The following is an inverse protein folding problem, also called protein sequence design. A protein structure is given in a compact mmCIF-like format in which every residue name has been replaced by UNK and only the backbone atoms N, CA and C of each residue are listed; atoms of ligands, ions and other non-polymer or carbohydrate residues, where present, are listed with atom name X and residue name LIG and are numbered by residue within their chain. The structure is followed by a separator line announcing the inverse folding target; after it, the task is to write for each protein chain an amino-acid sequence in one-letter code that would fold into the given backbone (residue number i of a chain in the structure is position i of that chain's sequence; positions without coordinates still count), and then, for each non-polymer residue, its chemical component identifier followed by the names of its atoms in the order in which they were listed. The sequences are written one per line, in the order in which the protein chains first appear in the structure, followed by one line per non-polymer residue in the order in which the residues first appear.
data_IF_996921822862
#
_entry.id   IF_996921822862
#
_cell.length_a   1.000
_cell.length_b   1.000
_cell.length_c   1.000
_cell.angle_alpha   90.00
_cell.angle_beta   90.00
_cell.angle_gamma   90.00
#
_symmetry.space_group_name_H-M   'P 1'
#
loop_
_entity.id
_entity.type
_entity.pdbx_description
1 polymer ?
#
# COMPACT_ATOMS: atom_id res chain seq x y z
N UNK A 1 -11.90 -0.17 -23.10
CA UNK A 1 -11.30 -1.83 -22.13
C UNK A 1 -10.25 -1.69 -21.50
N UNK A 2 -10.24 -0.32 -20.88
CA UNK A 2 -9.10 0.77 -20.56
C UNK A 2 -9.39 1.36 -18.71
N UNK A 3 -10.47 1.42 -18.34
CA UNK A 3 -10.99 2.09 -17.26
C UNK A 3 -10.64 1.46 -16.14
N UNK A 4 -10.93 0.43 -15.74
CA UNK A 4 -10.21 -0.48 -14.84
C UNK A 4 -8.62 -0.47 -14.51
N UNK A 5 -8.30 -0.71 -15.37
CA UNK A 5 -6.53 -0.35 -15.33
C UNK A 5 -5.64 1.07 -14.91
N UNK A 6 -6.65 1.87 -15.83
CA UNK A 6 -6.23 3.33 -15.00
C UNK A 6 -6.45 3.43 -14.00
N UNK A 7 -7.35 2.75 -12.88
CA UNK A 7 -7.88 3.35 -11.68
C UNK A 7 -6.79 2.42 -10.70
N UNK A 8 -6.59 1.07 -10.93
CA UNK A 8 -5.51 0.04 -10.08
C UNK A 8 -3.52 1.16 -10.58
N UNK A 9 -3.79 1.79 -11.54
CA UNK A 9 -2.42 2.41 -12.05
C UNK A 9 -2.85 3.75 -11.12
N UNK A 10 -3.87 4.24 -10.89
CA UNK A 10 -4.28 5.64 -10.36
C UNK A 10 -3.98 5.23 -8.48
N UNK A 11 -4.62 4.13 -8.10
CA UNK A 11 -3.89 3.91 -6.59
C UNK A 11 -3.08 3.08 -6.47
N UNK A 12 -2.35 3.57 -7.66
CA UNK A 12 -0.44 2.89 -8.10
C UNK A 12 0.11 4.47 -8.17
N UNK A 13 0.12 5.21 -9.05
CA UNK A 13 0.73 5.89 -9.27
C UNK A 13 0.62 7.25 -8.32
N UNK A 14 -0.84 7.60 -7.24
CA UNK A 14 -0.77 8.29 -6.39
C UNK A 14 0.08 7.50 -5.13
N UNK A 15 1.13 6.81 -5.71
CA UNK A 15 1.87 6.11 -4.32
C UNK A 15 3.62 6.15 -5.18
N UNK A 16 3.78 6.07 -6.50
CA UNK A 16 4.71 6.49 -7.46
C UNK A 16 5.13 7.53 -7.99
N UNK A 17 4.12 8.37 -8.26
CA UNK A 17 4.51 9.81 -8.56
C UNK A 17 4.62 11.28 -8.04
N UNK A 18 4.58 10.83 -6.89
CA UNK A 18 5.13 12.29 -6.07
C UNK A 18 6.29 12.11 -4.68
N UNK A 19 6.95 12.06 -5.53
CA UNK A 19 8.29 12.12 -5.07
C UNK A 19 9.45 13.02 -5.94
N UNK A 20 9.10 13.80 -7.00
CA UNK A 20 9.81 14.71 -7.28
C UNK A 20 8.44 16.36 -7.81
N UNK A 21 8.85 17.15 -7.04
CA UNK A 21 9.09 18.93 -7.45
C UNK A 21 7.40 19.18 -6.37
N UNK A 22 7.71 19.76 -5.62
CA UNK A 22 7.16 20.75 -5.42
C UNK A 22 7.78 21.87 -4.14
N UNK A 23 8.88 22.11 -5.14
CA UNK A 23 9.68 23.77 -4.56
C UNK A 23 9.72 24.54 -6.02
N UNK A 24 9.18 25.88 -5.64
CA UNK A 24 8.11 26.69 -6.54
C UNK A 24 9.04 26.78 -7.70
N UNK A 25 8.34 26.87 -8.68
CA UNK A 25 8.31 27.83 -9.97
C UNK A 25 9.93 29.15 -10.41
N UNK A 26 9.90 28.75 -11.99
CA UNK A 26 10.65 29.34 -12.61
C UNK A 26 12.58 28.99 -12.81
N UNK A 27 13.15 28.27 -13.68
CA UNK A 27 13.87 28.83 -14.46
C UNK A 27 14.30 27.81 -15.83
N UNK A 28 14.16 28.38 -16.53
CA UNK A 28 14.51 27.65 -18.58
C UNK A 28 16.03 26.75 -17.68
N UNK A 29 16.40 25.96 -18.27
CA UNK A 29 17.59 25.29 -19.23
C UNK A 29 17.82 23.90 -18.58
N UNK A 30 18.58 23.64 -20.10
CA UNK A 30 18.79 22.27 -20.56
C UNK A 30 19.57 21.52 -19.55
N UNK A 31 19.24 20.60 -18.98
CA UNK A 31 20.43 19.52 -18.23
C UNK A 31 20.13 18.16 -18.07
N UNK A 32 20.75 17.15 -18.23
CA UNK A 32 20.33 15.54 -17.87
C UNK A 32 19.86 14.77 -17.30
N UNK A 33 19.05 14.55 -18.17
CA UNK A 33 18.52 12.84 -17.50
C UNK A 33 19.09 12.39 -16.65
N UNK A 34 19.65 11.97 -15.76
CA UNK A 34 20.39 10.99 -15.00
C UNK A 34 19.05 10.02 -14.63
N UNK A 35 18.29 8.59 -14.76
CA UNK A 35 17.30 8.02 -14.67
C UNK A 35 17.30 7.73 -13.36
N UNK A 36 16.47 8.41 -11.99
CA UNK A 36 16.94 8.10 -10.98
C UNK A 36 15.89 6.76 -11.17
N UNK A 37 16.69 5.66 -10.45
CA UNK A 37 16.30 4.09 -10.46
C UNK A 37 15.39 4.15 -9.29
N UNK A 38 13.96 3.47 -9.16
CA UNK A 38 12.76 3.13 -8.39
C UNK A 38 13.98 2.67 -7.01
N UNK A 39 13.55 3.14 -5.79
CA UNK A 39 13.75 2.52 -4.39
C UNK A 39 13.52 1.18 -4.51
N UNK A 40 12.50 0.65 -4.82
CA UNK A 40 11.84 -0.90 -5.03
C UNK A 40 12.97 -2.00 -5.95
N UNK A 41 13.32 -1.04 -7.26
CA UNK A 41 14.00 -2.15 -8.10
C UNK A 41 15.57 -2.46 -7.18
N UNK A 42 15.70 -1.12 -6.89
CA UNK A 42 17.20 -1.04 -5.89
C UNK A 42 17.23 -2.54 -4.84
N UNK A 43 16.34 -2.11 -3.95
CA UNK A 43 16.07 -2.78 -2.67
C UNK A 43 16.23 -4.87 -3.20
N UNK A 44 15.52 -4.97 -4.02
CA UNK A 44 15.06 -6.28 -4.46
C UNK A 44 16.01 -6.78 -5.61
N UNK A 45 17.49 -6.02 -6.16
CA UNK A 45 18.17 -5.92 -6.64
C UNK A 45 19.18 -7.11 -5.43
N UNK A 46 19.10 -6.64 -4.33
CA UNK A 46 19.92 -7.22 -3.52
C UNK A 46 19.49 -8.70 -2.69
N UNK A 47 18.80 -9.41 -2.80
CA UNK A 47 18.46 -10.82 -2.56
C UNK A 47 18.65 -11.91 -3.60
N UNK A 48 19.41 -12.47 -3.68
CA UNK A 48 19.36 -13.54 -4.56
C UNK A 48 18.69 -14.62 -5.03
N UNK A 49 18.06 -15.03 -4.02
CA UNK A 49 17.08 -15.88 -3.23
C UNK A 49 15.56 -15.58 -3.87
N UNK A 50 15.24 -16.13 -4.85
CA UNK A 50 13.67 -15.83 -5.45
C UNK A 50 12.66 -15.31 -4.31
N UNK A 51 12.35 -16.05 -2.70
CA UNK A 51 11.94 -16.25 -1.83
C UNK A 51 11.69 -14.74 -1.30
N UNK A 52 13.38 -14.72 -1.16
CA UNK A 52 13.63 -13.63 -0.84
C UNK A 52 13.17 -12.06 -1.22
N UNK A 53 13.68 -12.26 -2.44
CA UNK A 53 13.28 -10.64 -3.27
C UNK A 53 11.52 -10.85 -3.10
N UNK A 54 10.81 -12.13 -3.45
CA UNK A 54 9.46 -11.75 -3.31
C UNK A 54 8.96 -10.78 -1.45
N UNK A 55 10.05 -11.79 -0.99
CA UNK A 55 9.25 -11.22 0.95
C UNK A 55 9.55 -9.83 0.66
N UNK A 56 10.60 -9.24 0.42
CA UNK A 56 11.30 -8.12 0.62
C UNK A 56 10.44 -6.92 0.08
N UNK A 57 9.70 -7.54 -1.43
CA UNK A 57 8.83 -6.63 -2.31
C UNK A 57 7.55 -6.67 -1.42
N UNK A 58 7.16 -7.48 -0.69
CA UNK A 58 5.79 -7.69 0.01
C UNK A 58 6.15 -6.82 1.62
N UNK A 59 7.13 -6.66 2.14
CA UNK A 59 7.41 -6.19 3.31
C UNK A 59 7.59 -4.45 3.58
N UNK A 60 7.97 -4.44 1.58
CA UNK A 60 8.56 -2.73 1.28
C UNK A 60 7.09 -2.31 1.14
N UNK A 61 6.23 -3.04 0.69
CA UNK A 61 4.42 -2.48 -0.11
C UNK A 61 4.12 -2.89 1.47
N UNK A 62 4.08 -3.60 2.23
CA UNK A 62 3.13 -3.46 3.39
C UNK A 62 3.56 -3.03 4.70
N UNK A 63 4.79 -2.53 4.31
CA UNK A 63 5.38 -0.98 5.81
C UNK A 63 4.56 -0.94 6.93
N UNK A 64 3.72 -0.21 6.45
CA UNK A 64 2.82 0.54 7.06
C UNK A 64 1.58 -0.72 7.64
N UNK A 65 1.33 -1.49 7.48
CA UNK A 65 0.22 -2.61 7.80
C UNK A 65 1.30 -3.38 9.15
N UNK A 66 2.34 -3.92 8.55
CA UNK A 66 3.72 -4.37 9.71
C UNK A 66 4.03 -3.60 10.70
N UNK A 67 3.77 -2.32 10.63
CA UNK A 67 3.95 -1.32 11.42
C UNK A 67 2.94 -1.10 12.59
N UNK A 68 1.52 -1.75 12.11
CA UNK A 68 0.41 -1.47 12.46
C UNK A 68 -0.52 0.02 12.58
N UNK A 69 0.46 0.61 11.47
CA UNK A 69 -0.76 1.98 11.32
C UNK A 69 -1.78 1.95 10.29
N UNK A 70 -1.40 0.92 9.48
CA UNK A 70 -2.69 0.73 8.37
C UNK A 70 -3.50 -0.84 8.81
N UNK A 71 -4.53 -0.92 8.26
CA UNK A 71 -5.18 -2.16 8.85
C UNK A 71 -5.33 -2.66 7.44
N UNK A 72 -5.12 -2.07 6.49
CA UNK A 72 -4.51 -3.48 5.30
C UNK A 72 -3.82 -2.09 4.22
N UNK A 73 -3.41 -3.46 2.61
CA UNK A 73 -2.82 -2.30 1.70
C UNK A 73 -3.09 -3.12 0.63
N UNK A 74 -3.38 -2.42 -0.27
CA UNK A 74 -3.29 -3.07 -1.73
C UNK A 74 -1.50 -3.18 -2.83
N UNK A 75 -1.25 -4.17 -3.15
CA UNK A 75 -0.30 -4.09 -3.95
C UNK A 75 -0.92 -4.52 -5.38
N UNK A 76 -0.73 -3.98 -6.29
CA UNK A 76 -1.07 -4.64 -7.82
C UNK A 76 0.70 -5.84 -7.96
N UNK A 77 0.41 -6.85 -9.00
CA UNK A 77 1.70 -7.40 -8.89
C UNK A 77 1.87 -8.09 -11.15
N UNK A 78 2.69 -7.07 -11.44
CA UNK A 78 2.31 -6.92 -12.98
C UNK A 78 3.35 -8.12 -13.05
N UNK A 79 2.83 -8.95 -14.13
CA UNK A 79 3.47 -9.66 -14.47
C UNK A 79 4.38 -9.46 -15.79
N UNK A 80 5.40 -9.24 -15.31
CA UNK A 80 6.75 -8.07 -15.83
C UNK A 80 8.01 -8.66 -15.00
N UNK A 81 9.21 -8.67 -15.74
CA UNK A 81 10.26 -9.17 -15.58
C UNK A 81 10.77 -7.73 -15.02
N UNK A 82 11.66 -7.96 -13.62
CA UNK A 82 11.96 -6.27 -13.13
C UNK A 82 13.57 -6.13 -13.46
N UNK A 83 14.05 -4.88 -13.03
CA UNK A 83 15.24 -4.94 -13.21
C UNK A 83 16.69 -6.20 -11.89
N UNK A 84 15.95 -6.48 -11.39
CA UNK A 84 16.51 -8.05 -10.47
C UNK A 84 16.20 -8.97 -11.35
N UNK A 85 15.97 -8.98 -12.24
CA UNK A 85 15.67 -10.06 -13.47
C UNK A 85 14.62 -11.35 -13.22
N UNK A 86 14.09 -10.62 -12.22
CA UNK A 86 12.67 -11.71 -11.65
C UNK A 86 11.47 -11.24 -12.00
N UNK A 87 10.26 -11.95 -12.08
CA UNK A 87 9.15 -11.41 -12.70
C UNK A 87 8.28 -12.24 -11.07
N UNK A 88 8.01 -11.00 -10.22
CA UNK A 88 6.67 -11.34 -9.06
C UNK A 88 5.75 -11.86 -9.21
N UNK A 89 5.16 -11.96 -10.36
CA UNK A 89 3.85 -12.63 -10.49
C UNK A 89 4.18 -13.68 -10.32
N UNK A 90 4.93 -13.91 -11.30
CA UNK A 90 4.91 -15.91 -11.60
C UNK A 90 6.01 -16.33 -10.22
N UNK A 91 6.55 -15.56 -9.40
CA UNK A 91 6.99 -16.07 -7.87
C UNK A 91 5.72 -16.17 -6.75
N UNK A 92 5.00 -15.27 -7.52
CA UNK A 92 3.93 -15.04 -6.39
C UNK A 92 3.17 -16.66 -6.57
N UNK A 93 2.45 -17.04 -8.28
CA UNK A 93 2.18 -18.23 -8.65
C UNK A 93 2.69 -19.21 -7.63
N UNK A 94 3.74 -19.26 -7.25
CA UNK A 94 5.20 -20.58 -7.30
C UNK A 94 5.36 -20.76 -5.83
N UNK A 95 5.04 -19.36 -4.75
CA UNK A 95 5.86 -18.93 -3.77
C UNK A 95 4.71 -18.71 -2.55
N UNK A 96 3.31 -18.08 -3.05
CA UNK A 96 2.35 -17.01 -2.21
C UNK A 96 1.92 -18.21 -0.58
N UNK A 97 2.38 -19.72 -0.75
CA UNK A 97 1.93 -20.64 0.47
C UNK A 97 3.15 -20.31 1.34
N UNK A 98 4.31 -20.20 0.94
CA UNK A 98 5.40 -20.13 1.57
C UNK A 98 5.40 -18.67 2.32
N UNK A 99 5.21 -17.66 1.35
CA UNK A 99 5.34 -16.48 1.93
C UNK A 99 4.17 -16.03 2.71
N UNK A 100 3.10 -16.61 3.08
CA UNK A 100 1.89 -16.89 4.19
C UNK A 100 2.39 -17.53 5.42
N UNK A 101 3.36 -18.39 5.20
CA UNK A 101 4.33 -18.91 6.70
C UNK A 101 4.95 -18.14 6.99
N UNK A 102 5.99 -17.26 6.00
CA UNK A 102 6.88 -16.68 6.08
C UNK A 102 6.82 -15.01 6.91
N UNK A 103 5.28 -14.82 6.32
CA UNK A 103 4.62 -13.10 7.16
C UNK A 103 3.95 -13.59 7.39
N UNK A 104 3.53 -15.21 9.08
CA UNK A 104 2.33 -15.39 9.61
C UNK A 104 1.39 -13.99 10.29
N UNK A 105 1.92 -12.82 10.25
CA UNK A 105 1.22 -11.69 10.60
C UNK A 105 0.39 -11.09 9.80
N UNK A 106 0.91 -11.20 8.35
CA UNK A 106 0.14 -10.62 7.15
C UNK A 106 -1.03 -11.33 6.36
N UNK A 107 -2.06 -11.23 6.19
CA UNK A 107 -2.91 -12.14 5.14
C UNK A 107 -3.07 -11.64 4.41
N UNK A 108 -3.32 -12.50 3.13
CA UNK A 108 -3.13 -11.97 1.87
C UNK A 108 -4.18 -13.18 0.68
N UNK A 109 -5.16 -11.75 0.40
CA UNK A 109 -6.60 -11.93 -0.45
C UNK A 109 -6.23 -11.78 -1.84
N UNK A 110 -6.75 -12.57 -3.11
CA UNK A 110 -6.09 -12.34 -4.06
C UNK A 110 -7.60 -12.04 -4.68
N UNK A 111 -7.66 -10.43 -4.64
CA UNK A 111 -9.07 -9.58 -5.07
C UNK A 111 -9.64 -9.70 -6.57
N UNK A 112 -8.48 -9.90 -8.12
CA UNK A 112 -8.60 -9.93 -8.96
C UNK A 112 -7.34 -10.49 -9.17
N UNK A 113 -7.40 -11.50 -10.47
CA UNK A 113 -6.27 -12.05 -11.14
C UNK A 113 -6.76 -11.65 -12.81
N UNK A 114 -6.09 -11.28 -13.14
CA UNK A 114 -5.91 -11.04 -14.71
C UNK A 114 -4.42 -11.80 -15.74
N UNK A 115 -4.35 -11.67 -16.91
CA UNK A 115 -3.47 -12.68 -17.39
C UNK A 115 -2.22 -11.46 -17.51
N UNK A 116 -2.33 -10.29 -17.03
CA UNK A 116 -0.86 -9.92 -17.28
C UNK A 116 -0.26 -9.05 -15.65
N UNK A 117 -1.57 -9.46 -14.75
CA UNK A 117 -1.36 -8.72 -13.22
C UNK A 117 -2.05 -9.43 -12.07
N UNK A 118 -1.88 -9.52 -10.85
CA UNK A 118 -2.84 -9.69 -9.96
C UNK A 118 -2.70 -8.65 -9.01
N UNK A 119 -4.23 -8.21 -8.23
CA UNK A 119 -4.34 -7.34 -7.63
C UNK A 119 -4.15 -7.97 -6.36
N UNK A 120 -3.70 -7.84 -5.05
CA UNK A 120 -3.65 -8.49 -3.82
C UNK A 120 -4.11 -6.99 -2.72
N UNK A 121 -5.42 -8.13 -1.65
CA UNK A 121 -5.07 -7.24 -0.28
C UNK A 121 -4.55 -7.88 0.68
N UNK A 122 -3.53 -6.93 1.36
CA UNK A 122 -2.65 -8.01 2.46
C UNK A 122 -3.07 -6.98 3.37
N UNK A 123 -3.54 -7.93 4.62
CA UNK A 123 -3.75 -7.27 6.09
C UNK A 123 -3.56 -7.96 7.33
N UNK A 124 -3.38 -7.28 8.35
CA UNK A 124 -3.74 -7.76 9.34
C UNK A 124 -4.91 -7.95 9.98
N UNK A 125 -5.36 -9.12 10.04
CA UNK A 125 -6.76 -9.68 10.59
C UNK A 125 -7.85 -9.27 11.24
N UNK A 126 -6.64 -8.99 12.34
CA UNK A 126 -7.66 -8.54 13.55
C UNK A 126 -7.95 -7.11 13.84
N UNK A 127 -6.59 -5.88 12.98
CA UNK A 127 -6.62 -4.55 12.66
C UNK A 127 -7.55 -4.31 12.34
N UNK A 128 -7.65 -4.97 10.95
CA UNK A 128 -9.19 -4.63 10.17
C UNK A 128 -10.00 -4.84 10.39
N UNK A 129 -10.71 -6.27 10.72
CA UNK A 129 -11.98 -6.44 12.10
C UNK A 129 -11.93 -5.30 12.67
N UNK A 130 -11.47 -5.00 13.81
CA UNK A 130 -11.61 -3.66 14.69
C UNK A 130 -11.60 -3.07 14.15
N UNK A 131 -10.93 -1.94 12.67
CA UNK A 131 -11.44 -0.62 12.00
C UNK A 131 -12.21 -1.24 11.31
N UNK A 132 -13.06 -2.25 10.86
CA UNK A 132 -14.28 -2.24 10.09
C UNK A 132 -15.73 -2.09 11.12
N UNK A 133 -15.08 -2.09 12.22
CA UNK A 133 -16.27 -2.01 13.43
C UNK A 133 -16.38 -0.81 13.84
N UNK A 134 -16.01 0.09 13.28
CA UNK A 134 -16.11 1.30 14.10
C UNK A 134 -16.85 1.80 13.61
N UNK A 135 -18.27 2.08 13.88
CA UNK A 135 -19.38 2.66 14.09
C UNK A 135 -19.85 4.02 12.52
N UNK A 136 -18.72 4.59 12.34
CA UNK A 136 -18.34 5.55 11.25
C UNK A 136 -17.56 4.80 10.14
N UNK A 137 -17.52 3.98 10.05
CA UNK A 137 -16.81 3.00 8.91
C UNK A 137 -18.10 2.07 8.53
N UNK A 138 -18.94 1.58 9.67
CA UNK A 138 -19.89 0.80 9.16
C UNK A 138 -21.78 1.38 8.62
N UNK A 139 -21.48 3.23 9.00
CA UNK A 139 -21.94 3.91 8.27
C UNK A 139 -21.82 4.07 6.86
N UNK A 140 -20.62 4.06 6.75
CA UNK A 140 -20.15 4.48 5.41
C UNK A 140 -20.28 3.14 4.35
N UNK A 141 -20.00 1.33 4.85
CA UNK A 141 -19.97 0.96 3.98
C UNK A 141 -21.67 0.44 3.68
N UNK A 142 -22.51 0.79 5.05
CA UNK A 142 -23.81 -0.07 4.77
C UNK A 142 -24.03 1.61 3.39
N UNK A 143 -24.18 3.04 3.46
CA UNK A 143 -24.31 3.90 2.38
C UNK A 143 -23.91 2.98 1.13
N UNK A 144 -22.57 2.18 1.19
CA UNK A 144 -22.04 1.57 -0.24
C UNK A 144 -22.91 0.39 -0.41
N UNK A 145 -24.04 -0.41 0.44
CA UNK A 145 -24.39 -1.06 0.00
C UNK A 145 -24.00 -2.59 0.80
N UNK A 146 -22.98 -2.52 1.90
CA UNK A 146 -22.86 -3.50 2.62
C UNK A 146 -23.89 -3.85 3.66
N UNK A 147 -24.08 -5.19 3.93
CA UNK A 147 -25.19 -5.54 4.81
C UNK A 147 -24.29 -5.09 6.64
N UNK A 148 -25.86 -4.83 7.77
CA UNK A 148 -25.56 -4.39 8.55
C UNK A 148 -24.55 -5.58 9.47
N UNK A 149 -25.25 -6.68 9.44
CA UNK A 149 -24.91 -7.97 10.30
C UNK A 149 -23.73 -8.51 9.25
N UNK A 150 -22.62 -7.70 8.27
CA UNK A 150 -22.01 -9.06 7.57
C UNK A 150 -20.53 -8.36 8.97
N UNK A 151 -19.77 -9.25 8.86
CA UNK A 151 -18.65 -9.89 9.70
C UNK A 151 -17.16 -9.15 8.58
N UNK A 152 -16.00 -9.24 8.87
CA UNK A 152 -15.20 -9.04 8.62
C UNK A 152 -15.03 -9.92 7.08
N UNK A 153 -14.86 -11.57 7.18
CA UNK A 153 -15.17 -12.11 6.01
C UNK A 153 -15.99 -11.49 4.99
N UNK A 154 -17.32 -11.61 5.72
CA UNK A 154 -18.81 -11.35 4.41
C UNK A 154 -18.09 -9.75 4.00
N UNK A 155 -17.85 -9.30 4.68
CA UNK A 155 -17.24 -7.71 3.97
C UNK A 155 -16.15 -7.96 2.99
N UNK A 156 -15.05 -8.50 3.22
CA UNK A 156 -13.75 -9.06 2.32
C UNK A 156 -14.06 -9.82 1.10
N UNK A 157 -14.88 -11.07 1.25
CA UNK A 157 -16.00 -11.67 -0.34
C UNK A 157 -16.80 -10.97 -0.84
N UNK A 158 -17.67 -9.56 -0.53
CA UNK A 158 -18.16 -8.77 -1.25
C UNK A 158 -17.61 -7.67 -1.52
N UNK A 159 -16.03 -7.26 -1.21
CA UNK A 159 -15.37 -6.44 -1.79
C UNK A 159 -14.69 -7.22 -2.95
N UNK A 160 -14.02 -8.30 -2.52
CA UNK A 160 -13.66 -8.89 -3.84
C UNK A 160 -14.40 -9.07 -4.61
N UNK A 161 -16.00 -9.57 -4.88
CA UNK A 161 -17.01 -10.06 -5.72
C UNK A 161 -17.23 -8.31 -6.70
N UNK A 162 -17.07 -7.44 -5.79
CA UNK A 162 -17.47 -6.13 -6.77
C UNK A 162 -16.05 -5.53 -7.55
N UNK A 163 -14.73 -5.90 -6.95
CA UNK A 163 -13.78 -5.91 -7.78
C UNK A 163 -13.49 -7.09 -8.70
N UNK A 164 -14.19 -8.05 -8.95
CA UNK A 164 -14.11 -9.22 -10.18
C UNK A 164 -15.36 -8.84 -10.77
N UNK A 165 -16.28 -8.17 -10.25
CA UNK A 165 -17.49 -7.63 -11.37
C UNK A 165 -16.94 -6.68 -12.55
N UNK A 166 -17.43 -6.85 -14.04
CA UNK A 166 -17.03 -5.93 -14.50
C UNK A 166 -17.76 -4.45 -14.27
N UNK A 167 -17.92 -4.05 -12.56
CA UNK A 167 -18.55 -2.77 -12.56
C UNK A 167 -17.04 -1.71 -12.63
N UNK A 168 -17.68 -0.63 -12.06
CA UNK A 168 -16.88 0.49 -11.76
C UNK A 168 -15.99 -0.09 -10.60
N UNK A 169 -14.73 0.51 -10.07
CA UNK A 169 -13.89 -0.12 -9.15
C UNK A 169 -14.64 0.62 -7.69
N UNK A 170 -14.50 -0.18 -6.64
CA UNK A 170 -15.82 0.09 -5.55
C UNK A 170 -14.43 1.51 -4.86
N UNK A 171 -15.36 2.36 -4.94
CA UNK A 171 -14.47 3.79 -4.00
C UNK A 171 -14.71 3.49 -2.51
N UNK A 172 -15.54 2.76 -2.11
CA UNK A 172 -14.94 2.56 -0.65
C UNK A 172 -14.15 1.45 -0.38
N UNK A 173 -13.23 1.02 -1.09
CA UNK A 173 -12.49 0.36 -0.41
C UNK A 173 -11.37 1.14 -0.02
N UNK A 174 -10.90 2.42 0.36
CA UNK A 174 -10.09 3.44 0.73
C UNK A 174 -10.92 3.03 2.37
N UNK A 175 -11.69 2.75 2.96
CA UNK A 175 -12.18 2.83 3.56
C UNK A 175 -11.37 1.06 4.60
N UNK A 176 -11.43 0.02 3.69
CA UNK A 176 -10.73 -1.08 4.01
C UNK A 176 -8.96 -0.81 3.92
N UNK A 177 -8.51 0.09 3.32
CA UNK A 177 -7.14 0.15 3.58
C UNK A 177 -6.46 1.76 4.64
N UNK A 178 -7.89 1.62 5.35
CA UNK A 178 -7.53 2.85 6.46
C UNK A 178 -7.54 4.55 5.98
N UNK A 179 -7.89 4.76 4.94
CA UNK A 179 -7.72 6.10 4.75
C UNK A 179 -9.01 6.81 4.97
N UNK A 180 -8.73 7.93 5.93
CA UNK A 180 -9.60 8.73 6.49
C UNK A 180 -11.06 8.53 6.24
N UNK A 181 -12.06 8.40 6.91
CA UNK A 181 -13.36 8.06 6.62
C UNK A 181 -13.58 9.75 5.90
N UNK A 182 -13.04 10.39 6.85
CA UNK A 182 -13.60 11.82 6.10
C UNK A 182 -13.55 11.99 4.19
N UNK A 183 -12.27 11.39 4.60
CA UNK A 183 -11.64 11.87 2.97
C UNK A 183 -12.79 11.03 1.98
N UNK A 184 -12.69 9.39 1.92
CA UNK A 184 -13.57 8.26 1.55
C UNK A 184 -15.06 8.95 1.03
N UNK A 185 -15.55 9.54 2.65
CA UNK A 185 -17.33 9.81 2.21
C UNK A 185 -17.23 11.40 1.12
N UNK A 186 -16.06 11.98 1.29
CA UNK A 186 -16.02 13.17 0.08
C UNK A 186 -15.32 12.59 -1.13
N UNK A 187 -15.33 11.66 -1.31
CA UNK A 187 -14.51 10.92 -2.81
C UNK A 187 -15.57 10.10 -3.31
N UNK A 188 -16.82 9.61 -2.09
CA UNK A 188 -17.63 9.09 -2.53
C UNK A 188 -18.96 10.07 -3.05
N UNK A 189 -18.59 11.14 -2.70
CA UNK A 189 -20.36 12.37 -2.92
C UNK A 189 -21.00 12.31 -1.89
N UNK A 190 -20.61 11.72 -0.60
CA UNK A 190 -21.93 11.41 0.66
C UNK A 190 -21.59 12.35 1.48
N UNK A 191 -20.64 13.62 1.65
CA UNK A 191 -20.67 14.79 1.95
C UNK A 191 -20.02 15.59 1.24
N UNK A 192 -19.86 16.85 1.31
CA UNK A 192 -19.83 18.00 0.32
C UNK A 192 -18.42 19.00 1.60
N UNK A 193 -17.20 18.44 1.00
CA UNK A 193 -16.18 18.84 1.02
C UNK A 193 -15.33 19.63 0.19
N UNK A 194 -14.64 20.42 0.39
CA UNK A 194 -13.82 21.10 -0.52
C UNK A 194 -12.34 20.02 -0.41
N UNK A 195 -12.23 19.79 -1.83
CA UNK A 195 -10.72 19.30 -2.02
C UNK A 195 -9.48 20.79 -2.07
N UNK A 196 -8.64 19.68 -0.33
CA UNK A 196 -7.79 20.92 -0.22
C UNK A 196 -6.21 20.71 -0.88
N UNK A 197 -5.95 19.32 -1.12
CA UNK A 197 -4.70 18.85 -1.79
C UNK A 197 -4.54 17.50 -1.42
N UNK A 198 -3.71 16.91 -2.35
CA UNK A 198 -3.41 15.74 -2.62
C UNK A 198 -2.21 14.95 -1.68
N UNK A 199 -2.26 13.56 -1.70
CA UNK A 199 -0.66 12.97 -1.43
C UNK A 199 -0.99 11.50 -1.85
N UNK A 200 -0.65 10.72 -0.93
CA UNK A 200 -1.35 8.92 -1.33
C UNK A 200 -2.36 8.86 -1.70
N UNK A 201 -3.55 9.95 -1.52
CA UNK A 201 -5.42 9.97 -0.95
C UNK A 201 -5.60 11.27 -2.06
N UNK A 202 -6.26 11.73 -2.51
CA UNK A 202 -7.43 13.08 -2.24
C UNK A 202 -7.91 13.37 -0.91
N UNK A 203 -7.51 14.59 0.00
CA UNK A 203 -8.11 15.33 1.08
C UNK A 203 -8.87 16.37 0.77
N UNK A 204 -9.58 16.02 1.72
CA UNK A 204 -11.25 16.65 1.53
C UNK A 204 -10.73 17.84 3.13
N UNK A 205 -11.17 19.27 2.80
CA UNK A 205 -11.96 19.88 4.68
C UNK A 205 -10.82 20.32 5.06
N UNK A 206 -10.54 19.67 6.26
CA UNK A 206 -9.14 20.47 7.13
C UNK A 206 -8.53 19.20 6.89
N UNK A 207 -7.28 19.53 6.72
CA UNK A 207 -6.37 18.44 5.98
C UNK A 207 -5.26 17.87 6.96
N UNK A 208 -5.21 18.67 8.43
CA UNK A 208 -4.39 18.25 9.34
C UNK A 208 -4.03 16.60 9.65
N UNK A 209 -5.48 15.95 9.87
CA UNK A 209 -5.19 14.34 10.23
C UNK A 209 -4.92 13.65 9.46
N UNK A 210 -5.49 13.89 7.82
CA UNK A 210 -5.18 13.32 7.05
C UNK A 210 -3.41 13.84 6.34
N UNK A 211 -2.83 14.80 6.44
CA UNK A 211 -1.67 14.49 6.27
C UNK A 211 -0.46 13.94 7.43
N UNK A 212 -0.76 14.26 8.75
CA UNK A 212 0.09 13.70 9.81
C UNK A 212 -0.77 11.74 9.14
N UNK A 213 -1.42 11.38 8.99
CA UNK A 213 -1.54 9.77 8.40
C UNK A 213 -0.55 9.89 7.47
N UNK A 214 -1.02 10.40 6.01
CA UNK A 214 0.03 10.27 5.21
C UNK A 214 1.45 10.28 5.73
N UNK A 215 2.39 11.33 6.48
CA UNK A 215 3.61 11.02 7.22
C UNK A 215 3.58 9.82 7.73
N UNK A 216 2.83 9.48 8.91
CA UNK A 216 3.63 7.96 9.03
C UNK A 216 3.43 6.90 8.11
N UNK A 217 2.73 7.51 7.26
CA UNK A 217 3.35 5.68 5.85
C UNK A 217 4.10 5.86 5.33
N UNK A 218 4.56 7.37 4.72
CA UNK A 218 5.99 8.02 4.58
C UNK A 218 6.89 7.44 5.16
N UNK A 219 6.95 7.90 6.50
CA UNK A 219 7.91 7.09 7.83
C UNK A 219 8.18 5.44 7.66
N UNK A 220 7.01 4.85 7.84
CA UNK A 220 7.14 3.74 7.97
C UNK A 220 7.93 2.53 6.36
N UNK A 221 7.58 3.34 5.29
CA UNK A 221 8.30 2.75 4.03
C UNK A 221 9.49 3.37 4.10
N UNK A 222 9.84 4.51 4.33
CA UNK A 222 11.50 4.78 4.41
C UNK A 222 11.92 3.94 5.20
N UNK A 223 11.61 3.80 6.54
CA UNK A 223 12.16 2.93 7.63
C UNK A 223 12.43 1.43 7.13
N UNK A 224 11.51 0.83 6.60
CA UNK A 224 11.27 -0.64 5.69
C UNK A 224 12.60 -0.61 4.29
N UNK A 225 12.50 0.51 3.80
CA UNK A 225 13.16 0.76 3.04
C UNK A 225 14.74 0.72 2.98
N UNK A 226 15.26 1.15 4.10
CA UNK A 226 16.72 1.51 4.47
C UNK A 226 17.16 0.23 5.30
N UNK A 227 16.48 -0.77 6.31
CA UNK A 227 16.12 -1.78 6.52
C UNK A 227 16.67 -2.88 5.18
N UNK A 228 15.63 -3.13 3.93
CA UNK A 228 16.04 -3.81 3.18
C UNK A 228 16.99 -3.49 2.27
N UNK A 229 17.62 -2.34 2.24
CA UNK A 229 18.82 -2.00 1.41
C UNK A 229 19.84 -2.52 2.07
N UNK A 230 20.31 -2.94 2.91
CA UNK A 230 21.08 -3.74 3.86
C UNK A 230 21.06 -5.12 3.19
N UNK A 231 20.40 -5.48 2.46
CA UNK A 231 20.60 -6.71 1.84
C UNK A 231 20.75 -8.35 2.20
N UNK A 232 20.43 -8.33 3.62
CA UNK A 232 20.43 -9.82 4.43
C UNK A 232 19.37 -10.22 4.46
N UNK A 233 19.34 -12.09 4.48
CA UNK A 233 18.40 -12.46 4.59
C UNK A 233 17.46 -12.46 6.30
N UNK A 234 18.70 -11.93 6.98
CA UNK A 234 17.83 -11.34 8.44
C UNK A 234 16.82 -10.31 8.53
N UNK A 235 16.80 -9.52 7.43
CA UNK A 235 16.24 -8.25 8.07
C UNK A 235 14.68 -8.77 7.25
N UNK A 236 14.53 -10.22 6.98
CA UNK A 236 12.95 -10.79 6.50
C UNK A 236 12.97 -11.59 7.47
N UNK A 237 13.19 -11.40 8.71
CA UNK A 237 12.47 -12.31 10.21
C UNK A 237 12.04 -11.22 10.36
N UNK A 238 10.84 -10.71 10.06
CA UNK A 238 10.00 -9.66 10.80
C UNK A 238 9.43 -10.02 12.08
N UNK A 239 8.94 -11.43 12.14
CA UNK A 239 8.44 -11.87 13.49
C UNK A 239 8.90 -11.82 14.79
N UNK A 240 10.52 -11.37 14.66
CA UNK A 240 11.11 -10.40 16.04
C UNK A 240 10.29 -9.24 17.13
N UNK A 241 10.08 -9.52 17.96
CA UNK A 241 10.03 -8.03 18.62
C UNK A 241 11.38 -7.12 18.56
N UNK A 242 12.55 -7.68 18.22
CA UNK A 242 13.96 -7.32 18.18
C UNK A 242 14.00 -6.54 16.72
N UNK A 243 13.34 -6.97 15.97
CA UNK A 243 13.94 -6.47 14.42
C UNK A 243 13.68 -4.81 14.20
N UNK A 244 14.99 -4.24 13.53
CA UNK A 244 15.08 -3.17 13.40
C UNK A 244 13.83 -2.43 13.55
N UNK A 245 12.87 -2.71 12.68
CA UNK A 245 11.78 -1.92 11.86
C UNK A 245 10.72 -1.45 13.33
N UNK A 246 10.24 -2.29 14.63
CA UNK A 246 10.26 -2.05 15.47
C UNK A 246 10.87 -1.81 16.43
N UNK A 247 11.96 -1.96 16.70
CA UNK A 247 12.80 -0.84 17.75
C UNK A 247 13.05 1.09 17.27
N UNK A 248 12.92 1.37 18.10
CA UNK A 248 13.00 3.20 18.08
C UNK A 248 14.19 3.44 18.19
N UNK A 249 14.99 3.07 16.74
CA UNK A 249 16.42 4.06 16.95
C UNK A 249 15.90 5.43 17.01
N UNK A 250 17.02 5.99 17.50
CA UNK A 250 17.03 7.72 18.37
C UNK A 250 16.98 8.77 17.09
N UNK A 251 15.97 8.98 17.08
CA UNK A 251 15.02 10.18 16.49
C UNK A 251 16.10 10.88 15.37
N UNK A 252 17.94 10.77 15.84
CA UNK A 252 18.80 11.60 14.84
C UNK A 252 19.26 10.62 13.93
N UNK A 253 19.04 9.01 13.80
CA UNK A 253 19.47 8.50 12.79
C UNK A 253 18.25 8.64 11.29
N UNK A 254 17.42 9.68 11.02
CA UNK A 254 16.45 9.32 10.22
C UNK A 254 16.52 10.74 9.87
N UNK A 255 17.37 11.34 10.67
CA UNK A 255 17.26 13.33 10.00
C UNK A 255 18.45 13.14 9.02
N UNK A 256 19.18 12.60 8.52
CA UNK A 256 19.85 12.28 7.10
C UNK A 256 19.48 11.83 6.09
N UNK A 257 17.52 11.45 5.92
CA UNK A 257 17.39 11.20 4.88
C UNK A 257 16.44 12.61 4.44
N UNK A 258 16.92 13.11 2.91
CA UNK A 258 16.14 14.18 2.29
C UNK A 258 14.77 13.97 2.72
N UNK A 259 14.39 15.52 2.17
CA UNK A 259 12.91 15.71 2.09
C UNK A 259 12.53 15.98 1.11
#
# INVERSE_FOLDING_TARGET
MTDSLFWAIDIKNQFHHNWMGMSQINQTTSGNFYSHRNITDQVLENFTDALDCLTAHLMLECSEVLAGVKPANLISIVNRTRPCGRNLYLLWQQHHTDLAQRLNNLNFMVLQSRQQSLLLLCYDHVRLEHHLSHPGIRTLLHKAGYKDDADCEGMLLELRSRIGGNNSFPHEIGLFIGYPAKDVAAFMGLVRLPFTCQRLWKIYGNPARSLALAEQYRCCRNKMGAILARGTSKTLEIDRSDHPFFCQTDENDYQYLPC
#
